data_IF_692986357186
#
_entry.id   IF_692986357186
#
_cell.length_a   1.000
_cell.length_b   1.000
_cell.length_c   1.000
_cell.angle_alpha   90.00
_cell.angle_beta   90.00
_cell.angle_gamma   90.00
#
_symmetry.space_group_name_H-M   'P 1'
#
loop_
_entity.id
_entity.type
_entity.pdbx_description
1 polymer ?
#
# COMPACT_ATOMS: atom_id res chain seq x y z
N UNK A 1 -8.18 -66.56 50.18
CA UNK A 1 -7.41 -64.95 50.69
C UNK A 1 -6.42 -64.45 49.33
N UNK A 2 -7.06 -63.52 48.45
CA UNK A 2 -5.53 -62.31 47.49
C UNK A 2 -5.09 -61.46 48.11
N UNK A 3 -3.31 -61.95 48.68
CA UNK A 3 -3.24 -60.54 49.08
C UNK A 3 -3.03 -60.03 48.01
N UNK A 4 -3.18 -58.62 48.00
CA UNK A 4 -3.36 -57.48 47.47
C UNK A 4 -1.87 -56.89 47.04
N UNK A 5 -1.11 -57.37 46.17
CA UNK A 5 0.19 -57.20 45.82
C UNK A 5 0.26 -55.41 45.49
N UNK A 6 0.56 -55.22 46.78
CA UNK A 6 0.86 -53.10 46.51
C UNK A 6 2.11 -53.18 45.06
N UNK A 7 1.22 -52.05 44.40
CA UNK A 7 1.94 -51.70 43.21
C UNK A 7 3.57 -51.23 43.16
N UNK A 8 4.01 -51.85 42.61
CA UNK A 8 5.77 -51.51 42.91
C UNK A 8 5.84 -50.17 42.14
N UNK A 9 6.70 -49.28 42.57
CA UNK A 9 7.06 -48.22 42.61
C UNK A 9 7.60 -48.46 40.86
N UNK A 10 8.14 -49.10 40.18
CA UNK A 10 8.21 -49.52 39.09
C UNK A 10 7.38 -49.28 37.97
N UNK A 11 5.96 -49.38 38.02
CA UNK A 11 4.89 -49.52 37.25
C UNK A 11 4.97 -48.18 36.99
N UNK A 12 4.54 -47.51 38.55
CA UNK A 12 3.66 -45.90 38.06
C UNK A 12 5.19 -45.33 37.42
N UNK A 13 6.58 -45.23 37.58
CA UNK A 13 7.32 -44.36 36.39
C UNK A 13 7.25 -44.87 35.24
N UNK A 14 6.90 -46.42 34.66
CA UNK A 14 6.57 -46.65 33.23
C UNK A 14 5.29 -45.83 32.72
N UNK A 15 4.23 -45.57 33.56
CA UNK A 15 2.88 -44.82 33.39
C UNK A 15 3.63 -43.53 32.74
N UNK A 16 4.26 -42.89 34.04
CA UNK A 16 4.75 -41.57 33.39
C UNK A 16 5.73 -41.04 32.43
N UNK A 17 6.51 -41.88 32.21
CA UNK A 17 7.22 -42.32 31.11
C UNK A 17 6.81 -42.15 29.68
N UNK A 18 5.15 -42.87 29.45
CA UNK A 18 4.31 -43.17 28.55
C UNK A 18 3.61 -41.64 28.14
N UNK A 19 2.86 -40.79 29.45
CA UNK A 19 2.35 -39.46 29.08
C UNK A 19 3.65 -38.98 29.00
N UNK A 20 4.60 -38.47 29.05
CA UNK A 20 5.63 -37.28 29.04
C UNK A 20 5.62 -37.79 27.41
N UNK A 21 6.41 -39.14 27.20
CA UNK A 21 5.89 -39.46 25.54
C UNK A 21 5.53 -38.93 24.52
N UNK A 22 3.97 -38.99 25.13
CA UNK A 22 2.74 -38.93 24.18
C UNK A 22 2.83 -37.40 23.92
N UNK A 23 3.22 -36.49 25.32
CA UNK A 23 2.94 -35.38 25.32
C UNK A 23 4.48 -34.62 24.86
N UNK A 24 5.55 -34.97 24.53
CA UNK A 24 6.52 -34.61 23.79
C UNK A 24 6.33 -34.69 22.35
N UNK A 25 5.70 -35.94 22.02
CA UNK A 25 5.26 -36.07 20.62
C UNK A 25 4.38 -35.55 20.18
N UNK A 26 3.52 -35.08 20.95
CA UNK A 26 2.18 -33.98 20.75
C UNK A 26 2.90 -32.41 20.43
N UNK A 27 3.75 -32.54 21.29
CA UNK A 27 3.89 -30.99 21.17
C UNK A 27 5.10 -31.07 19.89
N UNK A 28 5.77 -32.16 19.46
CA UNK A 28 6.75 -31.92 18.22
C UNK A 28 6.21 -31.70 17.09
N UNK A 29 4.92 -32.37 17.18
CA UNK A 29 4.16 -32.86 15.67
C UNK A 29 3.41 -31.43 15.48
N UNK A 30 3.07 -30.69 16.75
CA UNK A 30 2.81 -29.23 16.57
C UNK A 30 3.42 -28.26 16.00
N UNK A 31 4.70 -28.49 16.77
CA UNK A 31 5.65 -27.32 16.56
C UNK A 31 5.88 -27.80 14.43
N UNK A 32 6.25 -28.88 13.99
CA UNK A 32 6.49 -29.22 13.08
C UNK A 32 5.13 -28.67 12.07
N UNK A 33 3.89 -28.55 12.58
CA UNK A 33 2.45 -27.87 11.84
C UNK A 33 2.62 -26.84 11.79
N UNK A 34 3.29 -25.85 12.51
CA UNK A 34 2.99 -24.21 12.59
C UNK A 34 4.52 -24.02 11.85
N UNK A 35 5.52 -24.60 12.22
CA UNK A 35 6.70 -24.62 10.90
C UNK A 35 6.02 -24.49 9.57
N UNK A 36 5.68 -25.51 8.92
CA UNK A 36 5.32 -25.87 7.80
C UNK A 36 3.85 -24.83 7.49
N UNK A 37 2.72 -24.40 8.10
CA UNK A 37 2.11 -23.54 7.77
C UNK A 37 3.16 -22.58 7.36
N UNK A 38 4.07 -21.60 8.09
CA UNK A 38 5.00 -20.60 8.36
C UNK A 38 6.03 -20.48 7.01
N UNK A 39 5.82 -21.38 6.72
CA UNK A 39 6.70 -21.82 5.06
C UNK A 39 5.54 -21.57 3.98
N UNK A 40 4.46 -22.26 4.38
CA UNK A 40 3.58 -22.21 2.79
C UNK A 40 3.24 -20.47 3.10
N UNK A 41 3.26 -20.22 3.77
CA UNK A 41 2.57 -18.41 3.62
C UNK A 41 3.82 -17.60 3.50
N UNK A 42 4.85 -17.82 3.86
CA UNK A 42 6.53 -17.10 2.99
C UNK A 42 6.45 -17.22 1.62
N UNK A 43 6.28 -18.57 1.06
CA UNK A 43 6.53 -18.95 -0.27
C UNK A 43 5.43 -18.51 -0.81
N UNK A 44 3.97 -18.68 -0.34
CA UNK A 44 3.09 -17.80 -1.04
C UNK A 44 3.03 -15.90 -0.99
N UNK A 45 3.81 -15.22 -0.37
CA UNK A 45 3.93 -14.05 -0.14
C UNK A 45 5.27 -13.35 -0.99
N UNK A 46 6.20 -14.53 -1.74
CA UNK A 46 7.35 -14.57 -1.59
C UNK A 46 6.92 -14.45 -3.53
N UNK A 47 6.32 -15.54 -4.26
CA UNK A 47 5.40 -15.70 -5.53
C UNK A 47 4.74 -14.56 -5.80
N UNK A 48 4.09 -14.01 -4.69
CA UNK A 48 2.93 -12.86 -4.87
C UNK A 48 4.14 -11.36 -5.36
N UNK A 49 5.24 -11.23 -4.44
CA UNK A 49 6.19 -10.30 -4.45
C UNK A 49 6.62 -10.60 -5.37
N UNK A 50 7.21 -11.97 -6.57
CA UNK A 50 7.94 -12.19 -7.55
C UNK A 50 6.99 -11.81 -8.80
N UNK A 51 5.86 -12.70 -8.20
CA UNK A 51 4.71 -12.02 -9.49
C UNK A 51 4.72 -10.41 -9.99
N UNK A 52 4.79 -9.78 -8.58
CA UNK A 52 3.98 -7.93 -8.62
C UNK A 52 5.52 -7.36 -9.06
N UNK A 53 6.78 -8.15 -9.32
CA UNK A 53 7.83 -7.37 -9.17
C UNK A 53 8.01 -7.56 -10.90
N UNK A 54 7.68 -8.54 -12.12
CA UNK A 54 7.70 -8.20 -13.17
C UNK A 54 6.38 -7.02 -13.22
N UNK A 55 5.39 -7.19 -13.14
CA UNK A 55 4.68 -5.98 -12.92
C UNK A 55 5.16 -4.67 -12.70
N UNK A 56 5.95 -4.80 -11.89
CA UNK A 56 6.73 -3.37 -11.18
C UNK A 56 7.58 -2.87 -12.06
N UNK A 57 7.85 -3.52 -13.08
CA UNK A 57 9.07 -2.78 -14.51
C UNK A 57 8.41 -2.36 -15.35
N UNK A 58 7.06 -2.14 -15.80
CA UNK A 58 6.44 -1.25 -16.77
C UNK A 58 6.31 0.03 -16.22
N UNK A 59 6.60 0.52 -16.90
CA UNK A 59 6.80 2.23 -16.45
C UNK A 59 6.36 3.46 -17.32
N UNK A 60 5.02 4.03 -17.16
CA UNK A 60 4.56 4.66 -18.07
C UNK A 60 4.66 6.21 -17.32
N UNK A 61 5.12 6.79 -18.47
CA UNK A 61 5.82 8.19 -18.53
C UNK A 61 4.61 8.93 -19.79
N UNK A 62 4.09 10.28 -18.64
CA UNK A 62 3.67 11.37 -19.74
C UNK A 62 4.60 12.14 -19.64
N UNK A 63 4.64 12.34 -21.28
CA UNK A 63 5.27 13.30 -22.00
C UNK A 63 5.26 14.84 -21.15
N UNK A 64 6.31 15.96 -21.45
CA UNK A 64 5.81 16.84 -21.39
C UNK A 64 4.69 17.69 -21.57
N UNK A 65 4.17 18.75 -20.93
CA UNK A 65 2.76 19.63 -21.11
C UNK A 65 2.55 19.63 -22.65
N UNK A 66 1.47 19.39 -23.49
CA UNK A 66 1.21 19.85 -24.91
C UNK A 66 1.81 21.43 -24.89
N UNK A 67 2.91 21.75 -25.57
CA UNK A 67 3.10 23.49 -26.17
C UNK A 67 1.64 24.19 -26.59
N UNK A 68 0.96 23.56 -27.42
CA UNK A 68 -0.11 23.52 -27.92
C UNK A 68 -1.41 23.90 -26.97
N UNK A 69 -2.49 24.47 -27.63
CA UNK A 69 -3.95 24.31 -26.97
C UNK A 69 -4.48 22.91 -28.18
N UNK A 70 -4.21 22.44 -29.04
CA UNK A 70 -4.78 21.67 -29.87
C UNK A 70 -3.64 20.36 -29.86
N UNK A 71 -2.99 20.36 -28.83
CA UNK A 71 -1.36 19.41 -28.81
C UNK A 71 -2.23 17.91 -28.12
N UNK A 72 -1.69 17.16 -28.64
CA UNK A 72 -2.68 15.95 -27.83
C UNK A 72 -1.48 15.37 -26.98
N UNK A 73 -1.58 15.37 -25.40
CA UNK A 73 -1.04 14.99 -24.43
C UNK A 73 -0.47 13.60 -25.25
N UNK A 74 0.62 13.17 -25.33
CA UNK A 74 1.57 11.88 -25.78
C UNK A 74 1.96 11.45 -24.52
N UNK A 75 2.27 10.21 -24.78
CA UNK A 75 3.17 9.00 -23.37
C UNK A 75 3.63 8.19 -23.74
N UNK A 76 4.74 7.52 -22.82
CA UNK A 76 5.46 6.81 -23.11
C UNK A 76 5.72 5.56 -22.27
N UNK A 77 5.18 4.61 -22.45
CA UNK A 77 5.09 2.99 -21.68
C UNK A 77 6.61 2.52 -22.22
N UNK A 78 7.72 1.99 -21.35
CA UNK A 78 8.75 1.28 -21.40
C UNK A 78 8.29 0.25 -20.13
N UNK A 79 9.08 -0.83 -20.81
CA UNK A 79 9.06 -2.24 -20.43
C UNK A 79 10.26 -2.52 -20.12
N UNK A 80 10.72 -2.73 -18.89
CA UNK A 80 11.74 -3.26 -18.36
C UNK A 80 12.28 -4.37 -17.87
N UNK A 81 11.21 -5.56 -18.01
CA UNK A 81 10.77 -6.95 -17.44
C UNK A 81 11.93 -8.15 -18.56
N UNK A 82 11.91 -7.57 -19.85
CA UNK A 82 12.83 -8.52 -20.77
C UNK A 82 11.35 -9.67 -21.43
N UNK A 83 10.46 -9.27 -20.77
CA UNK A 83 9.08 -10.50 -21.04
C UNK A 83 8.27 -9.62 -21.37
N UNK A 84 7.44 -9.95 -22.63
CA UNK A 84 5.84 -9.20 -23.28
C UNK A 84 4.78 -9.04 -21.92
N UNK A 85 4.66 -7.86 -22.29
CA UNK A 85 2.85 -8.08 -21.87
C UNK A 85 2.34 -7.98 -22.65
N UNK A 86 0.58 -8.35 -22.60
CA UNK A 86 -0.25 -8.42 -23.48
C UNK A 86 -1.03 -7.16 -23.08
N UNK A 87 -2.38 -7.06 -23.83
CA UNK A 87 -3.80 -6.53 -23.59
C UNK A 87 -3.33 -4.90 -23.63
N UNK A 88 -2.35 -4.36 -23.08
CA UNK A 88 -2.32 -2.98 -22.85
C UNK A 88 -3.12 -2.13 -23.22
N UNK A 89 -3.72 -1.61 -22.16
CA UNK A 89 -4.60 -0.07 -22.02
C UNK A 89 -3.98 0.66 -21.41
N UNK A 90 -4.30 1.77 -22.30
CA UNK A 90 -3.14 2.79 -21.38
C UNK A 90 -4.64 4.32 -21.30
N UNK A 91 -4.77 5.09 -20.34
CA UNK A 91 -5.86 5.85 -19.43
C UNK A 91 -5.09 7.15 -19.12
N UNK A 92 -5.98 8.13 -19.59
CA UNK A 92 -5.50 9.28 -19.00
C UNK A 92 -6.31 9.61 -17.72
N UNK A 93 -5.91 9.64 -16.68
CA UNK A 93 -6.55 10.82 -15.41
C UNK A 93 -6.50 11.88 -14.66
N UNK A 94 -8.31 12.15 -14.77
CA UNK A 94 -7.80 13.84 -13.75
C UNK A 94 -8.24 13.51 -12.64
N UNK A 95 -8.41 13.66 -11.47
CA UNK A 95 -9.25 13.63 -10.14
C UNK A 95 -9.87 12.12 -10.13
N UNK A 96 -9.23 11.23 -10.77
CA UNK A 96 -10.09 10.16 -10.70
C UNK A 96 -10.88 9.63 -11.39
N UNK A 97 -11.08 10.14 -12.75
CA UNK A 97 -12.37 10.91 -13.83
C UNK A 97 -11.31 10.17 -14.83
N UNK A 98 -11.81 9.24 -15.70
CA UNK A 98 -11.25 9.22 -17.63
C UNK A 98 -11.01 10.27 -18.22
N UNK A 99 -10.72 10.63 -19.18
CA UNK A 99 -10.84 11.99 -19.54
C UNK A 99 -9.70 11.78 -20.79
N UNK A 100 -9.59 10.85 -21.25
CA UNK A 100 -8.81 10.18 -22.38
C UNK A 100 -8.39 8.41 -22.50
N UNK A 101 -8.39 7.95 -23.45
CA UNK A 101 -7.79 6.55 -23.96
C UNK A 101 -7.19 6.88 -24.78
N UNK A 102 -6.41 5.43 -25.09
CA UNK A 102 -5.47 5.39 -26.02
C UNK A 102 -6.85 4.68 -26.67
N UNK A 103 -6.95 4.45 -27.65
CA UNK A 103 -7.93 3.68 -28.75
C UNK A 103 -7.93 2.39 -29.65
N UNK A 104 -6.05 1.83 -29.39
CA UNK A 104 -5.60 1.19 -29.77
C UNK A 104 -5.46 0.21 -28.86
N UNK A 105 -6.05 -1.20 -28.20
CA UNK A 105 -5.41 -2.05 -27.39
C UNK A 105 -3.72 -2.46 -28.22
N UNK A 106 -3.00 -2.77 -27.53
CA UNK A 106 -1.64 -3.08 -28.05
C UNK A 106 -1.58 -4.32 -27.14
N UNK A 107 -1.14 -5.06 -28.27
CA UNK A 107 -1.71 -6.79 -28.26
C UNK A 107 -0.63 -7.12 -27.43
N UNK A 108 1.05 -6.46 -27.63
CA UNK A 108 2.26 -6.83 -27.01
C UNK A 108 3.16 -5.90 -26.67
N UNK A 109 3.43 -5.79 -25.94
CA UNK A 109 4.88 -4.56 -25.30
C UNK A 109 6.43 -5.47 -24.77
N UNK A 110 6.86 -5.54 -25.75
CA UNK A 110 8.15 -6.19 -25.51
C UNK A 110 9.27 -4.91 -25.20
N UNK A 111 9.20 -3.40 -25.26
CA UNK A 111 9.88 -2.49 -25.06
C UNK A 111 9.31 -1.22 -24.84
N UNK A 112 9.63 -0.29 -25.74
CA UNK A 112 9.00 1.00 -25.60
C UNK A 112 8.16 0.72 -26.36
N UNK A 113 6.69 1.88 -25.97
CA UNK A 113 5.46 2.35 -27.09
C UNK A 113 5.61 3.54 -26.86
N UNK A 114 5.35 4.85 -27.60
CA UNK A 114 4.98 5.68 -27.27
C UNK A 114 3.62 6.14 -28.01
N UNK A 115 2.63 6.89 -27.68
CA UNK A 115 1.57 7.30 -28.36
C UNK A 115 0.98 8.91 -27.61
N UNK A 116 -0.49 8.70 -28.21
CA UNK A 116 -1.07 10.49 -28.14
C UNK A 116 -2.54 9.71 -27.57
N UNK A 117 -2.99 10.66 -26.24
CA UNK A 117 -4.31 10.13 -25.91
C UNK A 117 -5.48 11.02 -27.41
N UNK A 118 -6.49 10.16 -27.19
CA UNK A 118 -8.08 10.36 -27.76
C UNK A 118 -8.40 11.08 -26.69
N UNK A 119 -9.00 12.55 -26.29
CA UNK A 119 -9.81 13.07 -25.47
C UNK A 119 -10.95 12.78 -25.36
N UNK A 120 -11.70 12.05 -24.39
CA UNK A 120 -13.34 12.12 -24.29
C UNK A 120 -13.84 13.42 -24.09
N UNK A 121 -14.55 13.69 -24.87
CA UNK A 121 -15.81 15.32 -24.71
C UNK A 121 -16.02 14.69 -23.66
N UNK A 122 -15.91 15.26 -22.37
CA UNK A 122 -16.42 14.86 -20.61
C UNK A 122 -17.38 15.81 -20.86
N UNK A 123 -18.49 16.13 -20.58
CA UNK A 123 -19.28 17.68 -20.46
C UNK A 123 -18.75 18.28 -19.13
N UNK A 124 -18.86 19.50 -18.78
CA UNK A 124 -17.84 20.19 -17.98
C UNK A 124 -16.54 20.38 -17.90
N UNK A 125 -16.19 19.33 -18.41
CA UNK A 125 -14.44 19.60 -18.42
C UNK A 125 -13.56 20.35 -19.62
N UNK A 126 -13.40 21.72 -19.11
CA UNK A 126 -12.29 22.54 -20.00
C UNK A 126 -10.90 22.13 -20.46
N UNK A 127 -10.95 21.75 -22.02
CA UNK A 127 -9.89 20.69 -22.41
C UNK A 127 -8.60 21.79 -22.54
N UNK A 128 -9.04 23.22 -22.54
CA UNK A 128 -7.65 23.86 -22.54
C UNK A 128 -7.27 24.01 -21.12
N UNK A 129 -8.20 24.28 -20.11
CA UNK A 129 -7.95 23.62 -19.02
C UNK A 129 -7.32 22.34 -18.32
N UNK A 130 -6.69 21.78 -19.02
CA UNK A 130 -6.38 20.47 -18.84
C UNK A 130 -4.48 20.24 -18.84
N UNK A 131 -4.54 21.19 -19.77
CA UNK A 131 -2.98 21.54 -20.14
C UNK A 131 -2.06 21.66 -18.83
N UNK A 132 -2.66 22.49 -18.11
CA UNK A 132 -1.88 23.08 -17.24
C UNK A 132 -2.07 22.22 -15.46
N UNK A 133 -1.76 21.42 -15.40
CA UNK A 133 -2.04 20.20 -14.04
C UNK A 133 -0.90 19.15 -13.67
N UNK A 134 -1.08 19.43 -12.21
CA UNK A 134 0.34 18.60 -11.89
C UNK A 134 -0.88 17.11 -11.34
N UNK A 135 -2.48 17.32 -11.61
CA UNK A 135 -3.31 16.22 -11.22
C UNK A 135 -3.49 14.77 -12.19
N UNK A 136 -2.85 14.97 -13.20
CA UNK A 136 -2.81 14.68 -14.74
C UNK A 136 -2.10 12.94 -13.78
N UNK A 137 -2.78 12.27 -14.24
CA UNK A 137 -2.20 10.84 -13.74
C UNK A 137 -2.70 9.68 -15.26
N UNK A 138 -1.38 9.22 -15.25
CA UNK A 138 -1.50 8.22 -16.56
C UNK A 138 -1.68 6.43 -16.02
N UNK A 139 -2.93 5.84 -16.35
CA UNK A 139 -3.55 4.44 -15.56
C UNK A 139 -2.71 3.47 -16.96
N UNK A 140 -2.33 2.13 -17.03
CA UNK A 140 -2.29 1.37 -17.62
C UNK A 140 -2.62 -0.17 -17.31
N UNK A 141 -3.24 -1.06 -17.91
CA UNK A 141 -3.48 -1.96 -18.17
C UNK A 141 -2.90 -3.53 -18.80
N UNK A 142 -2.89 -4.26 -18.13
CA UNK A 142 -1.99 -4.92 -19.21
C UNK A 142 -2.21 -6.74 -18.41
N UNK A 143 -1.64 -7.78 -19.14
CA UNK A 143 -2.04 -9.41 -19.00
C UNK A 143 -0.11 -9.38 -18.84
N UNK A 144 -0.11 -9.53 -17.49
CA UNK A 144 1.74 -10.40 -18.07
C UNK A 144 1.91 -11.98 -18.89
N UNK A 145 3.16 -11.89 -18.77
CA UNK A 145 3.51 -13.40 -18.93
C UNK A 145 2.76 -14.64 -18.58
N UNK A 146 2.49 -14.58 -17.52
CA UNK A 146 2.03 -15.84 -16.53
C UNK A 146 0.25 -15.58 -16.29
N UNK A 147 -0.13 -14.94 -17.78
CA UNK A 147 -1.59 -14.52 -17.74
C UNK A 147 -3.03 -13.49 -16.50
N UNK A 148 -1.40 -12.91 -15.59
CA UNK A 148 -2.32 -12.20 -14.77
C UNK A 148 -2.41 -11.08 -14.92
N UNK A 149 -3.77 -9.82 -14.78
CA UNK A 149 -3.97 -9.37 -15.10
C UNK A 149 -3.36 -8.05 -13.88
N UNK A 150 -3.31 -6.80 -14.71
CA UNK A 150 -2.42 -5.67 -13.34
C UNK A 150 -3.31 -4.51 -14.10
N UNK A 151 -3.21 -3.31 -13.16
CA UNK A 151 -3.58 -2.12 -13.33
C UNK A 151 -2.16 -1.33 -12.46
N UNK A 152 -1.41 -0.39 -13.18
CA UNK A 152 -0.73 0.85 -12.66
C UNK A 152 -1.04 1.89 -12.82
N UNK A 153 -0.71 2.97 -11.67
CA UNK A 153 -1.42 4.26 -12.35
C UNK A 153 -0.44 5.20 -11.40
N UNK A 154 0.56 5.70 -12.23
CA UNK A 154 1.60 6.36 -12.49
C UNK A 154 3.28 5.36 -12.06
N UNK A 155 3.66 5.59 -11.43
CA UNK A 155 4.96 5.13 -11.13
C UNK A 155 4.24 4.13 -8.89
N UNK A 156 3.19 4.22 -8.93
CA UNK A 156 2.59 2.97 -7.72
C UNK A 156 2.42 1.90 -8.03
N UNK A 157 2.75 0.65 -7.02
CA UNK A 157 3.13 -0.54 -7.18
C UNK A 157 1.81 -0.53 -7.87
N UNK A 158 2.15 -1.70 -8.61
CA UNK A 158 0.74 -2.80 -9.39
C UNK A 158 0.00 -2.95 -8.76
N UNK A 159 -1.49 -3.11 -9.11
CA UNK A 159 -2.70 -4.13 -8.59
C UNK A 159 -2.92 -5.36 -9.40
N UNK A 160 -3.41 -5.95 -8.71
CA UNK A 160 -3.91 -7.37 -9.27
C UNK A 160 -5.59 -7.14 -9.59
N UNK A 161 -5.71 -6.97 -10.63
CA UNK A 161 -7.26 -6.85 -10.86
C UNK A 161 -8.26 -8.49 -11.67
N UNK A 162 -8.98 -8.75 -11.33
CA UNK A 162 -9.69 -9.30 -12.06
C UNK A 162 -10.73 -9.62 -13.17
N UNK A 163 -10.61 -10.75 -13.77
CA UNK A 163 -11.22 -10.28 -15.77
C UNK A 163 -12.17 -9.52 -15.84
N UNK A 164 -13.03 -9.44 -15.09
CA UNK A 164 -14.84 -8.68 -15.42
C UNK A 164 -14.74 -7.55 -14.86
N UNK A 165 -13.63 -6.64 -14.00
CA UNK A 165 -14.01 -5.81 -13.33
C UNK A 165 -13.48 -4.38 -13.90
N UNK A 166 -13.42 -4.09 -15.18
CA UNK A 166 -13.31 -3.11 -15.94
C UNK A 166 -13.41 -1.97 -15.76
N UNK A 167 -14.30 -1.62 -14.44
CA UNK A 167 -14.90 -0.62 -13.90
C UNK A 167 -13.98 -0.44 -12.34
N UNK A 168 -14.16 -1.74 -12.09
CA UNK A 168 -13.36 -1.76 -10.72
C UNK A 168 -12.04 -1.28 -10.48
N UNK A 169 -11.32 -0.88 -11.36
CA UNK A 169 -10.39 -0.26 -11.68
C UNK A 169 -10.22 1.53 -11.65
N UNK A 170 -11.35 1.91 -11.91
CA UNK A 170 -11.73 3.40 -11.73
C UNK A 170 -11.90 3.62 -10.08
N UNK A 171 -12.94 2.92 -9.29
CA UNK A 171 -13.09 2.63 -7.92
C UNK A 171 -11.76 2.35 -7.12
N UNK A 172 -10.97 1.05 -7.74
CA UNK A 172 -9.93 1.29 -7.23
C UNK A 172 -8.77 2.12 -6.69
N UNK A 173 -8.61 3.46 -7.60
CA UNK A 173 -8.26 4.40 -8.22
C UNK A 173 -8.76 5.70 -7.91
N UNK A 174 -10.15 5.78 -7.24
CA UNK A 174 -10.86 6.47 -6.62
C UNK A 174 -10.95 6.09 -5.42
N UNK A 175 -10.43 5.10 -4.89
CA UNK A 175 -10.37 4.39 -3.17
C UNK A 175 -8.62 4.72 -2.64
N UNK A 176 -7.89 4.38 -3.77
CA UNK A 176 -6.53 5.48 -3.35
C UNK A 176 -6.22 6.80 -3.55
N UNK A 177 -7.17 7.15 -4.10
CA UNK A 177 -6.83 8.86 -3.96
C UNK A 177 -7.68 9.59 -2.84
N UNK A 178 -8.87 9.06 -2.62
CA UNK A 178 -9.59 8.88 -1.37
C UNK A 178 -8.52 8.16 0.07
N UNK A 179 -7.80 7.46 -0.06
CA UNK A 179 -6.80 6.94 1.07
C UNK A 179 -5.77 7.49 1.69
N UNK A 180 -5.27 8.20 -0.18
CA UNK A 180 -4.38 9.40 0.14
C UNK A 180 -4.72 11.28 0.58
N UNK A 181 -6.02 11.04 0.36
CA UNK A 181 -6.19 12.31 0.49
C UNK A 181 -7.02 12.11 2.37
N UNK A 182 -7.38 11.23 2.85
CA UNK A 182 -7.67 10.80 4.23
C UNK A 182 -6.05 10.95 4.71
N UNK A 183 -4.98 9.98 4.01
CA UNK A 183 -3.61 10.09 5.24
C UNK A 183 -2.92 11.57 5.37
N UNK A 184 -3.49 12.09 4.14
CA UNK A 184 -2.90 13.76 4.27
C UNK A 184 -3.29 14.62 5.26
N UNK A 185 -5.10 14.45 5.23
CA UNK A 185 -5.83 15.53 5.90
C UNK A 185 -4.85 14.77 7.50
N UNK A 186 -5.19 13.36 8.02
CA UNK A 186 -4.86 12.63 9.19
C UNK A 186 -3.34 13.60 9.26
N UNK A 187 -2.67 13.55 8.26
CA UNK A 187 -1.45 13.66 8.32
C UNK A 187 -0.96 15.53 9.23
N UNK A 188 -1.62 16.43 8.47
CA UNK A 188 -2.06 17.82 9.05
C UNK A 188 -2.86 17.97 9.87
N UNK A 189 -4.01 16.94 10.44
CA UNK A 189 -4.67 17.15 11.49
C UNK A 189 -3.62 16.69 12.65
N UNK A 190 -2.91 15.91 12.63
CA UNK A 190 -1.72 15.28 13.97
C UNK A 190 -1.00 16.61 13.98
N UNK A 191 -0.05 17.16 12.61
CA UNK A 191 0.93 18.36 12.67
C UNK A 191 0.19 19.58 13.30
N UNK A 192 -1.23 19.85 13.39
CA UNK A 192 -2.08 21.42 14.07
C UNK A 192 -2.11 20.23 15.61
N UNK A 193 -2.35 19.11 15.71
CA UNK A 193 -2.36 18.80 17.15
C UNK A 193 -1.26 18.74 18.33
N UNK A 194 0.07 18.49 17.31
CA UNK A 194 1.24 19.07 17.86
C UNK A 194 1.39 20.39 18.09
N UNK A 195 1.24 21.08 17.13
CA UNK A 195 1.70 22.51 17.10
C UNK A 195 0.72 22.97 18.78
N UNK A 196 -0.59 22.89 18.53
CA UNK A 196 -1.67 22.80 19.71
C UNK A 196 -0.79 22.78 21.09
N UNK A 197 -0.50 21.31 21.12
CA UNK A 197 0.27 20.62 22.28
C UNK A 197 1.36 21.40 22.50
N UNK A 198 2.26 21.75 21.97
CA UNK A 198 3.54 22.56 22.08
C UNK A 198 3.22 23.59 23.33
N UNK A 199 2.08 24.74 22.42
CA UNK A 199 1.58 26.31 22.75
C UNK A 199 0.78 25.69 24.37
N UNK A 200 -0.21 24.76 24.64
CA UNK A 200 -0.12 24.39 25.70
C UNK A 200 0.96 24.46 26.74
N UNK A 201 1.94 23.31 26.66
CA UNK A 201 2.76 23.35 27.65
C UNK A 201 3.63 24.62 27.65
N UNK A 202 3.83 25.50 26.78
CA UNK A 202 5.01 26.50 26.96
C UNK A 202 4.02 27.23 27.94
N UNK A 203 2.77 27.29 27.37
CA UNK A 203 1.74 28.73 28.82
C UNK A 203 1.92 27.86 30.07
N UNK A 204 1.55 26.95 30.33
CA UNK A 204 1.76 26.02 31.70
C UNK A 204 3.21 26.06 32.68
N UNK A 205 3.91 26.23 31.75
CA UNK A 205 5.56 26.62 31.97
C UNK A 205 5.84 27.65 32.56
N UNK A 206 5.09 28.99 31.36
CA UNK A 206 5.41 30.50 31.65
C UNK A 206 4.75 30.62 32.96
N UNK A 207 2.98 30.10 33.44
CA UNK A 207 2.42 30.22 34.59
C UNK A 207 3.18 29.61 35.76
N UNK A 208 3.72 28.18 35.40
CA UNK A 208 4.71 28.18 36.77
C UNK A 208 5.85 29.01 36.82
N UNK A 209 6.53 29.38 36.26
CA UNK A 209 7.51 30.23 36.02
C UNK A 209 7.40 31.87 36.80
N UNK A 210 6.03 32.00 36.28
CA UNK A 210 5.55 33.34 37.07
C UNK A 210 5.07 33.10 38.38
N UNK A 211 4.52 31.92 38.56
CA UNK A 211 4.10 32.10 40.39
C UNK A 211 5.19 31.62 41.19
N UNK A 212 6.52 31.26 40.87
CA UNK A 212 6.99 31.09 41.56
C UNK A 212 8.07 31.85 41.92
N UNK A 213 8.65 33.45 40.39
CA UNK A 213 9.32 34.34 40.03
C UNK A 213 8.02 34.83 41.22
N UNK A 214 6.70 35.17 41.77
CA UNK A 214 6.03 35.84 42.53
C UNK A 214 6.28 35.85 43.64
N UNK A 215 6.20 34.15 44.32
CA UNK A 215 6.86 33.96 45.42
C UNK A 215 7.86 33.66 45.85
N UNK A 216 8.92 34.30 44.88
CA UNK A 216 10.26 34.85 45.96
C UNK A 216 10.31 36.34 46.12
N UNK A 217 9.52 36.84 45.03
CA UNK A 217 9.74 38.47 45.48
C UNK A 217 9.12 38.78 46.85
N UNK A 218 7.52 38.09 47.04
CA UNK A 218 7.16 38.10 48.13
C UNK A 218 7.97 38.01 49.38
N UNK A 219 8.64 36.47 49.42
CA UNK A 219 9.62 36.42 50.17
C UNK A 219 11.00 37.38 50.54
N UNK A 220 11.01 37.71 49.51
CA UNK A 220 12.41 39.07 50.01
C UNK A 220 11.77 40.48 50.23
N UNK A 221 10.38 40.66 49.86
CA UNK A 221 9.83 41.74 50.69
C UNK A 221 9.50 41.69 52.02
N UNK A 222 9.48 40.38 52.73
CA UNK A 222 8.81 39.71 53.81
C UNK A 222 10.40 40.25 55.19
N UNK A 223 11.42 39.88 54.31
CA UNK A 223 12.43 39.55 54.99
C UNK A 223 13.80 40.93 54.83
N UNK A 224 13.07 41.98 54.16
CA UNK A 224 14.02 43.15 54.74
C UNK A 224 12.82 44.19 55.16
#
# INVERSE_FOLDING_TARGET
MLAAEAPKITDWMQAWGSVVGLLLSGLAAMATWLLFRHEIQVRREEQRDNEAAQARLIVPVLSDPPQGPDEVRSFTIANYSGVPFYDLRVMLLRNARLIGNYPSALHVLMGEVAGSFSYLEVPGVDVAGIAKTGDLAIGVYFTDASGLRWSKLNREPPIRVRLDDRWAVLDTIRDRQRAAARARLEKEMALRAMTYRSRSRFRLAATIALLVAVAIFVAFLIYR
#
